data_IF_777601914534
#
_entry.id   IF_777601914534
#
_cell.length_a   1.000
_cell.length_b   1.000
_cell.length_c   1.000
_cell.angle_alpha   90.00
_cell.angle_beta   90.00
_cell.angle_gamma   90.00
#
_symmetry.space_group_name_H-M   'P 1'
#
loop_
_entity.id
_entity.type
_entity.pdbx_description
1 polymer ?
#
# COMPACT_ATOMS: atom_id res chain seq x y z
N UNK A 1 10.29 69.22 15.47
CA UNK A 1 9.61 68.62 14.82
C UNK A 1 9.67 68.35 13.24
N UNK A 2 10.03 69.41 12.53
CA UNK A 2 10.11 69.05 10.82
C UNK A 2 11.01 67.61 10.48
N UNK A 3 11.99 67.36 11.28
CA UNK A 3 13.03 66.22 11.44
C UNK A 3 12.22 64.98 11.48
N UNK A 4 11.25 64.70 12.77
CA UNK A 4 10.58 63.49 12.84
C UNK A 4 9.11 63.33 12.03
N UNK A 5 9.02 64.54 11.22
CA UNK A 5 7.85 64.12 10.09
C UNK A 5 8.48 63.12 9.03
N UNK A 6 9.53 63.93 8.74
CA UNK A 6 10.63 63.25 7.81
C UNK A 6 11.17 62.17 7.81
N UNK A 7 11.73 61.79 8.76
CA UNK A 7 11.86 60.37 9.17
C UNK A 7 10.98 59.12 9.54
N UNK A 8 8.96 59.61 9.66
CA UNK A 8 8.14 58.91 10.25
C UNK A 8 7.57 58.96 8.76
N UNK A 9 7.98 59.50 8.35
CA UNK A 9 7.02 59.59 6.61
C UNK A 9 8.77 58.52 5.44
N UNK A 10 9.60 58.66 5.78
CA UNK A 10 10.54 57.95 5.26
C UNK A 10 10.56 56.65 5.90
N UNK A 11 10.11 56.03 7.14
CA UNK A 11 9.60 54.68 7.66
C UNK A 11 8.19 54.47 7.24
N UNK A 12 7.27 54.97 6.88
CA UNK A 12 6.16 54.83 6.41
C UNK A 12 6.22 54.68 4.71
N UNK A 13 6.95 54.85 3.86
CA UNK A 13 7.55 55.01 2.36
C UNK A 13 8.09 53.51 2.46
N UNK A 14 8.93 53.32 3.35
CA UNK A 14 9.65 51.99 3.69
C UNK A 14 9.05 50.78 4.33
N UNK A 15 7.55 50.69 4.56
CA UNK A 15 6.72 49.71 5.01
C UNK A 15 6.37 49.76 3.70
N UNK A 16 5.64 50.76 3.36
CA UNK A 16 4.76 50.53 1.99
C UNK A 16 5.85 50.19 0.89
N UNK A 17 7.19 49.53 0.62
CA UNK A 17 7.68 49.16 0.01
C UNK A 17 7.99 47.77 0.29
N UNK A 18 7.72 46.97 1.29
CA UNK A 18 7.79 45.62 1.35
C UNK A 18 6.57 45.26 0.89
N UNK A 19 5.23 45.89 0.47
CA UNK A 19 4.20 45.61 -0.42
C UNK A 19 4.67 45.91 -1.80
N UNK A 20 5.92 44.78 -2.28
CA UNK A 20 6.36 44.55 -3.37
C UNK A 20 4.67 43.35 -4.15
N UNK A 21 4.27 44.29 -5.37
CA UNK A 21 3.29 43.33 -5.81
C UNK A 21 3.16 41.82 -5.90
N UNK A 22 2.74 41.21 -4.77
CA UNK A 22 3.78 39.51 -4.95
C UNK A 22 2.80 38.72 -6.24
N UNK A 23 4.17 38.00 -6.98
CA UNK A 23 3.85 37.71 -7.84
C UNK A 23 3.16 36.20 -7.76
N UNK A 24 2.60 35.95 -9.27
CA UNK A 24 2.07 34.62 -8.98
C UNK A 24 3.15 33.13 -8.69
N UNK A 25 4.29 33.93 -9.23
CA UNK A 25 5.29 33.07 -8.66
C UNK A 25 5.71 32.89 -7.23
N UNK A 26 5.56 33.56 -6.76
CA UNK A 26 6.00 33.98 -5.74
C UNK A 26 4.69 32.85 -4.69
N UNK A 27 3.46 33.00 -5.03
CA UNK A 27 2.21 32.15 -4.42
C UNK A 27 2.74 30.63 -4.46
N UNK A 28 3.15 30.32 -5.57
CA UNK A 28 3.95 29.49 -6.15
C UNK A 28 4.56 28.59 -5.25
N UNK A 29 5.92 29.29 -4.77
CA UNK A 29 6.59 28.90 -3.87
C UNK A 29 5.81 29.07 -2.20
N UNK A 30 5.34 30.11 -1.88
CA UNK A 30 4.51 30.17 -0.51
C UNK A 30 3.85 28.81 -0.14
N UNK A 31 3.21 28.45 -1.24
CA UNK A 31 2.23 27.04 -1.50
C UNK A 31 3.12 25.87 -1.31
N UNK A 32 4.33 25.84 -0.95
CA UNK A 32 5.17 25.03 -1.15
C UNK A 32 5.95 24.88 0.63
N UNK A 33 5.54 25.57 1.19
CA UNK A 33 5.55 24.89 2.28
C UNK A 33 4.00 24.85 3.66
N UNK A 34 4.08 24.19 4.50
CA UNK A 34 2.83 23.76 4.91
C UNK A 34 2.78 24.57 5.95
N UNK A 35 3.79 25.52 6.80
CA UNK A 35 3.22 26.43 7.21
C UNK A 35 2.35 27.62 6.87
N UNK A 36 2.43 27.73 5.32
CA UNK A 36 2.39 29.08 4.82
C UNK A 36 1.36 28.91 3.67
N UNK A 37 0.74 27.67 3.95
CA UNK A 37 -0.05 26.90 3.27
C UNK A 37 -1.22 27.69 2.72
N UNK A 38 -1.88 27.68 3.85
CA UNK A 38 -3.11 28.91 3.97
C UNK A 38 -2.76 30.42 3.74
N UNK A 39 -1.84 30.61 4.43
CA UNK A 39 -1.63 32.37 3.63
C UNK A 39 -1.07 32.57 2.25
N UNK A 40 -0.84 31.16 1.24
CA UNK A 40 -0.74 31.27 -0.19
C UNK A 40 -2.20 31.34 -0.54
N UNK A 41 -3.46 30.71 -0.02
CA UNK A 41 -4.56 31.06 -0.23
C UNK A 41 -5.09 32.16 0.10
N UNK A 42 -4.63 32.84 0.65
CA UNK A 42 -5.40 34.13 1.32
C UNK A 42 -4.87 35.42 0.67
N UNK A 43 -3.47 35.38 -0.16
CA UNK A 43 -2.85 36.24 -0.93
C UNK A 43 -2.82 35.71 -2.35
N UNK A 44 -3.20 34.62 -2.64
CA UNK A 44 -3.66 34.04 -3.82
C UNK A 44 -5.51 35.00 -4.40
N UNK A 45 -6.07 34.74 -3.16
CA UNK A 45 -7.56 35.54 -3.53
C UNK A 45 -6.86 37.26 -3.42
N UNK A 46 -6.03 37.70 -2.64
CA UNK A 46 -5.68 39.12 -2.96
C UNK A 46 -4.89 39.34 -4.71
N UNK A 47 -4.69 38.73 -5.10
CA UNK A 47 -3.76 38.76 -6.09
C UNK A 47 -5.06 38.84 -7.23
N UNK A 48 -6.10 37.47 -7.16
CA UNK A 48 -7.09 37.64 -8.25
C UNK A 48 -7.49 38.95 -7.99
N UNK A 49 -7.64 39.70 -7.01
CA UNK A 49 -8.87 40.96 -7.25
C UNK A 49 -8.01 42.28 -7.48
N UNK A 50 -6.59 42.32 -7.60
CA UNK A 50 -5.45 43.11 -8.40
C UNK A 50 -5.26 42.72 -9.65
N UNK A 51 -5.20 41.41 -10.18
CA UNK A 51 -5.35 41.05 -11.57
C UNK A 51 -5.95 40.12 -12.05
N UNK A 52 -7.29 40.39 -12.16
CA UNK A 52 -7.91 39.25 -12.72
C UNK A 52 -8.03 39.23 -14.04
N UNK A 53 -7.15 39.45 -14.86
CA UNK A 53 -6.95 38.89 -16.27
C UNK A 53 -5.74 37.99 -16.12
N UNK A 54 -4.86 37.49 -15.47
CA UNK A 54 -3.67 36.57 -15.67
C UNK A 54 -4.10 35.53 -15.72
N UNK A 55 -3.98 34.79 -17.16
CA UNK A 55 -4.00 33.29 -17.49
C UNK A 55 -3.93 32.24 -16.31
N UNK A 56 -2.83 32.37 -15.71
CA UNK A 56 -2.31 31.50 -14.93
C UNK A 56 -3.06 31.13 -13.64
N UNK A 57 -4.24 32.10 -13.07
CA UNK A 57 -5.27 31.91 -12.01
C UNK A 57 -5.37 30.52 -12.09
N UNK A 58 -6.39 30.16 -12.74
CA UNK A 58 -6.87 28.94 -12.84
C UNK A 58 -6.29 28.14 -13.03
N UNK A 59 -4.52 27.73 -12.76
CA UNK A 59 -3.65 26.67 -12.28
C UNK A 59 -3.51 26.72 -11.14
N UNK A 60 -2.82 28.00 -11.25
CA UNK A 60 -2.19 28.39 -9.73
C UNK A 60 -3.09 28.19 -8.63
N UNK A 61 -4.18 28.58 -8.58
CA UNK A 61 -5.47 28.36 -7.35
C UNK A 61 -5.87 27.27 -7.78
N UNK A 62 -6.10 25.95 -8.63
CA UNK A 62 -5.84 25.12 -8.75
C UNK A 62 -4.92 24.18 -8.02
N UNK A 63 -3.70 24.35 -8.34
CA UNK A 63 -2.64 24.11 -7.48
C UNK A 63 -2.57 24.46 -6.18
N UNK A 64 -2.96 25.29 -5.20
CA UNK A 64 -2.72 25.64 -4.26
C UNK A 64 -4.13 25.02 -3.59
N UNK A 65 -5.46 25.00 -4.15
CA UNK A 65 -6.47 23.97 -3.37
C UNK A 65 -6.26 22.77 -3.07
N UNK A 66 -5.39 22.08 -4.51
CA UNK A 66 -5.24 20.85 -4.45
C UNK A 66 -4.70 20.25 -2.79
N UNK A 67 -3.18 20.94 -3.18
CA UNK A 67 -2.14 20.72 -2.04
C UNK A 67 -2.92 21.56 -0.54
N UNK A 68 -4.05 22.25 -0.45
CA UNK A 68 -4.91 22.23 0.96
C UNK A 68 -5.93 21.12 1.04
N UNK A 69 -6.40 20.39 0.08
CA UNK A 69 -7.12 19.67 -0.03
C UNK A 69 -6.38 18.52 0.55
N UNK A 70 -5.45 18.29 -0.08
CA UNK A 70 -4.65 16.77 0.22
C UNK A 70 -3.52 17.15 1.95
N UNK A 71 -3.57 17.82 2.00
CA UNK A 71 -3.22 18.25 3.30
C UNK A 71 -4.01 17.68 4.30
N UNK A 72 -5.43 18.69 4.34
CA UNK A 72 -6.29 18.31 5.17
C UNK A 72 -6.85 17.29 5.29
N UNK A 73 -6.62 16.30 4.10
CA UNK A 73 -7.38 15.15 4.51
C UNK A 73 -6.31 13.80 4.92
N UNK A 74 -4.74 14.32 4.35
CA UNK A 74 -3.90 13.13 4.69
C UNK A 74 -3.04 13.97 6.24
N UNK A 75 -3.15 14.77 6.29
CA UNK A 75 -2.42 15.73 7.81
C UNK A 75 -1.57 14.29 8.57
N UNK A 76 -2.17 13.38 8.94
CA UNK A 76 -1.31 12.10 9.94
C UNK A 76 -0.42 11.29 9.24
N UNK A 77 -0.53 11.78 8.06
CA UNK A 77 0.26 10.53 6.85
C UNK A 77 1.63 11.42 6.25
N UNK A 78 3.21 11.11 6.47
CA UNK A 78 4.26 11.52 6.28
C UNK A 78 4.26 12.28 4.93
N UNK A 79 3.61 11.03 4.36
CA UNK A 79 4.12 11.26 2.68
C UNK A 79 3.19 12.99 2.21
N UNK A 80 2.59 13.66 2.79
CA UNK A 80 1.29 14.98 2.62
C UNK A 80 2.53 15.99 2.77
N UNK A 81 3.56 15.96 3.94
CA UNK A 81 4.37 17.06 3.65
C UNK A 81 5.36 17.23 2.51
N UNK A 82 5.44 16.11 1.88
CA UNK A 82 6.74 16.01 0.77
C UNK A 82 6.13 15.91 -0.44
N UNK A 83 4.45 16.33 -0.46
CA UNK A 83 3.96 16.74 -1.36
C UNK A 83 3.46 18.17 -1.38
N UNK A 84 3.13 18.97 -0.33
CA UNK A 84 3.18 20.63 -0.28
C UNK A 84 4.58 20.96 -0.38
N UNK A 85 6.19 20.40 -0.38
CA UNK A 85 6.94 20.44 -0.75
C UNK A 85 7.41 20.26 -1.93
N UNK A 86 6.56 19.63 -3.03
CA UNK A 86 6.96 18.82 -4.06
C UNK A 86 8.05 18.31 -4.23
N UNK A 87 8.45 17.21 -2.96
CA UNK A 87 9.78 16.29 -3.22
C UNK A 87 9.08 15.20 -3.55
N UNK A 88 9.29 14.54 -4.65
CA UNK A 88 8.84 13.40 -5.77
C UNK A 88 9.48 12.39 -4.73
N UNK A 89 10.80 12.14 -4.80
CA UNK A 89 11.45 11.31 -3.97
C UNK A 89 10.89 10.90 -2.78
N UNK A 90 10.89 11.85 -1.82
CA UNK A 90 10.59 11.47 -0.35
C UNK A 90 9.25 11.34 0.02
N UNK A 91 8.38 11.65 -1.24
CA UNK A 91 7.01 11.37 -1.51
C UNK A 91 7.23 9.59 -1.56
N UNK A 92 6.98 9.40 -2.71
CA UNK A 92 7.36 7.68 -2.86
C UNK A 92 8.08 7.16 -1.99
N UNK A 93 9.66 7.35 -1.19
CA UNK A 93 9.99 6.96 -0.10
C UNK A 93 8.93 6.77 0.96
N UNK A 94 8.34 7.94 1.57
CA UNK A 94 7.17 8.02 3.05
C UNK A 94 5.95 7.15 2.01
N UNK A 95 5.66 6.91 1.09
CA UNK A 95 4.41 5.87 0.39
C UNK A 95 5.04 4.36 1.05
N UNK A 96 6.26 4.27 0.86
CA UNK A 96 7.00 2.69 1.42
C UNK A 96 6.90 2.23 2.34
N UNK A 97 6.58 3.38 3.38
CA UNK A 97 6.03 3.37 4.69
C UNK A 97 4.54 2.67 5.19
N UNK A 98 4.01 3.05 4.16
CA UNK A 98 2.50 2.07 4.59
C UNK A 98 2.29 0.77 4.07
N UNK A 99 1.37 0.30 4.89
CA UNK A 99 0.70 -1.21 3.94
C UNK A 99 1.01 -1.48 3.29
N UNK A 100 1.02 -2.78 2.05
CA UNK A 100 0.85 -3.03 1.08
C UNK A 100 -0.46 -2.38 0.56
N UNK A 101 -1.51 -3.16 1.34
CA UNK A 101 -2.93 -2.38 1.84
C UNK A 101 -3.40 -1.49 1.24
N UNK A 102 -2.86 -0.45 1.68
CA UNK A 102 -3.13 1.60 1.64
C UNK A 102 -3.02 1.85 -0.05
N UNK A 103 -4.05 2.41 -0.45
CA UNK A 103 -4.29 3.04 -1.39
C UNK A 103 -5.05 4.28 -1.73
N UNK A 104 -4.76 5.36 -2.28
CA UNK A 104 -4.40 6.62 -2.06
C UNK A 104 -5.99 6.24 -3.64
N UNK A 105 -6.90 7.22 -2.94
CA UNK A 105 -8.27 6.68 -4.37
C UNK A 105 -8.05 7.88 -5.31
N UNK A 106 -8.90 7.22 -6.48
CA UNK A 106 -8.39 7.79 -8.42
C UNK A 106 -8.60 9.31 -7.70
N UNK A 107 -9.62 9.92 -7.23
CA UNK A 107 -9.83 11.80 -7.27
C UNK A 107 -8.58 12.29 -6.35
N UNK A 108 -7.93 11.46 -5.73
CA UNK A 108 -6.38 12.21 -4.92
C UNK A 108 -5.70 11.90 -5.71
N UNK A 109 -5.64 11.12 -6.66
CA UNK A 109 -4.30 10.80 -7.40
C UNK A 109 -4.31 11.65 -8.37
N UNK A 110 -5.37 11.77 -9.25
CA UNK A 110 -5.34 12.93 -9.95
C UNK A 110 -4.85 14.27 -9.54
N UNK A 111 -5.10 14.69 -8.27
CA UNK A 111 -4.66 15.80 -7.59
C UNK A 111 -3.31 15.69 -7.22
N UNK A 112 -2.44 14.84 -7.32
CA UNK A 112 -1.29 14.09 -6.58
C UNK A 112 -0.73 14.31 -8.46
N UNK A 113 -1.28 13.88 -9.68
CA UNK A 113 -0.53 14.03 -10.28
C UNK A 113 -0.53 15.86 -11.27
N UNK A 114 -1.54 16.06 -10.63
CA UNK A 114 -1.49 17.66 -10.82
C UNK A 114 -0.52 18.06 -10.16
N UNK A 115 0.14 17.64 -8.97
CA UNK A 115 1.44 18.68 -8.78
C UNK A 115 2.50 17.96 -8.78
N UNK A 116 2.53 16.46 -9.35
CA UNK A 116 3.70 16.39 -9.70
C UNK A 116 3.74 14.96 -11.26
N UNK A 117 3.14 16.24 -12.06
CA UNK A 117 3.24 15.87 -13.48
C UNK A 117 4.11 14.55 -14.14
N UNK A 118 4.54 14.52 -13.67
CA UNK A 118 6.22 13.75 -14.17
C UNK A 118 5.55 12.38 -13.31
N UNK A 119 4.93 11.96 -12.63
CA UNK A 119 4.77 10.54 -12.30
C UNK A 119 4.54 9.74 -13.70
N UNK A 120 3.70 10.00 -14.11
CA UNK A 120 3.20 8.88 -15.29
C UNK A 120 4.24 8.51 -16.23
N UNK A 121 5.13 9.49 -16.86
CA UNK A 121 6.54 9.46 -17.36
C UNK A 121 7.35 8.37 -16.88
N UNK A 122 7.91 8.95 -15.53
CA UNK A 122 8.55 7.73 -14.73
C UNK A 122 7.95 6.34 -14.53
N UNK A 123 6.64 5.95 -14.70
CA UNK A 123 6.17 4.72 -14.50
C UNK A 123 6.92 4.55 -16.00
N UNK A 124 5.85 4.76 -17.03
CA UNK A 124 6.45 4.81 -18.48
C UNK A 124 7.70 4.51 -18.83
N UNK A 125 8.45 5.05 -18.65
CA UNK A 125 10.19 4.97 -18.48
C UNK A 125 10.38 3.95 -17.98
N UNK A 126 10.33 3.17 -16.92
CA UNK A 126 10.01 1.90 -16.05
C UNK A 126 8.95 1.10 -16.78
N UNK A 127 8.34 0.90 -17.00
CA UNK A 127 7.76 -0.24 -18.26
C UNK A 127 8.52 -0.51 -19.18
N UNK A 128 8.88 0.51 -19.76
CA UNK A 128 9.56 0.38 -21.18
C UNK A 128 11.38 -0.05 -21.02
N UNK A 129 11.77 0.13 -20.57
CA UNK A 129 13.14 0.12 -19.99
C UNK A 129 13.40 -1.31 -19.03
N UNK A 130 12.99 -1.46 -17.95
CA UNK A 130 12.98 -2.39 -17.02
C UNK A 130 13.85 -1.51 -15.59
N UNK A 131 13.94 -0.76 -16.20
CA UNK A 131 15.36 0.14 -14.98
C UNK A 131 14.26 1.07 -13.69
N UNK A 132 14.53 1.12 -13.01
CA UNK A 132 14.49 1.63 -11.94
C UNK A 132 15.78 3.17 -11.51
N UNK A 133 15.09 4.53 -11.82
CA UNK A 133 15.89 5.43 -11.58
C UNK A 133 15.87 5.53 -9.96
N UNK A 134 14.90 4.94 -9.13
CA UNK A 134 14.80 5.42 -7.90
C UNK A 134 14.08 4.11 -7.27
N UNK A 135 14.37 3.28 -6.59
CA UNK A 135 13.84 2.14 -6.02
C UNK A 135 12.57 2.61 -5.10
N UNK A 136 12.09 3.81 -4.85
CA UNK A 136 11.00 3.73 -4.21
C UNK A 136 9.64 4.01 -5.20
N UNK A 137 10.15 4.44 -6.53
CA UNK A 137 8.90 4.42 -7.51
C UNK A 137 8.51 3.10 -7.55
N UNK A 138 8.72 2.15 -7.11
CA UNK A 138 8.03 0.89 -7.07
C UNK A 138 6.50 1.28 -6.58
N UNK A 139 6.54 2.30 -5.22
CA UNK A 139 5.19 2.41 -4.25
C UNK A 139 4.32 3.44 -5.17
N UNK A 140 4.49 4.10 -6.38
CA UNK A 140 3.68 4.54 -7.30
C UNK A 140 2.16 3.25 -7.11
N UNK A 141 2.71 2.46 -7.24
CA UNK A 141 1.24 1.07 -7.54
C UNK A 141 0.32 1.65 -6.19
N UNK A 142 0.14 2.35 -5.50
CA UNK A 142 -0.91 3.06 -4.00
C UNK A 142 -1.34 3.94 -4.58
N UNK A 143 -0.72 4.66 -6.10
CA UNK A 143 -2.15 5.56 -6.58
C UNK A 143 -3.09 4.95 -7.32
N UNK A 144 -4.21 4.67 -6.80
CA UNK A 144 -5.54 4.46 -7.87
C UNK A 144 -6.01 4.85 -8.95
N UNK A 145 -5.64 4.56 -10.18
CA UNK A 145 -6.17 4.91 -11.16
C UNK A 145 -4.86 5.66 -12.09
N UNK A 146 -3.94 5.44 -11.72
CA UNK A 146 -2.59 6.15 -12.41
C UNK A 146 -2.27 5.21 -13.31
N UNK A 147 -2.68 3.84 -13.34
CA UNK A 147 -2.06 3.25 -14.81
C UNK A 147 -3.27 3.78 -16.04
N UNK A 148 -4.26 4.74 -16.01
CA UNK A 148 -5.50 5.35 -16.70
C UNK A 148 -4.18 6.08 -17.68
N UNK A 149 -3.30 6.66 -16.93
CA UNK A 149 -2.43 7.87 -17.59
C UNK A 149 -0.89 7.12 -18.45
N UNK A 150 -0.99 5.85 -18.27
CA UNK A 150 0.10 5.58 -18.68
C UNK A 150 0.22 4.19 -19.92
N UNK A 151 0.56 4.99 -20.71
CA UNK A 151 0.91 4.59 -22.40
C UNK A 151 2.05 3.54 -22.77
N UNK A 152 2.22 2.49 -22.81
CA UNK A 152 3.45 1.39 -23.03
C UNK A 152 3.03 0.34 -24.24
N UNK A 153 3.45 0.41 -25.15
CA UNK A 153 3.97 -0.38 -26.38
C UNK A 153 4.09 -1.79 -26.41
N UNK A 154 5.15 -1.81 -25.21
CA UNK A 154 5.67 -3.28 -25.26
C UNK A 154 6.13 -3.33 -23.61
N UNK A 155 5.91 -4.76 -23.34
CA UNK A 155 6.18 -4.92 -21.51
C UNK A 155 7.60 -5.98 -21.78
N UNK A 156 8.10 -6.62 -22.78
CA UNK A 156 9.27 -6.98 -23.05
C UNK A 156 10.25 -6.82 -22.14
N UNK A 157 11.37 -5.72 -22.54
CA UNK A 157 12.27 -5.42 -21.64
C UNK A 157 12.10 -5.21 -20.17
N UNK A 158 10.60 -4.70 -19.86
CA UNK A 158 10.58 -4.62 -17.99
C UNK A 158 10.63 -6.15 -17.56
N UNK A 159 9.24 -7.10 -18.11
CA UNK A 159 9.62 -8.07 -17.75
C UNK A 159 10.93 -9.14 -17.64
N UNK A 160 11.41 -8.85 -18.82
CA UNK A 160 12.90 -9.47 -18.56
C UNK A 160 13.85 -8.78 -17.48
N UNK A 161 14.06 -7.82 -17.53
CA UNK A 161 14.37 -6.94 -16.26
C UNK A 161 14.21 -7.22 -14.93
N UNK A 162 12.80 -7.55 -14.85
CA UNK A 162 12.42 -7.98 -13.50
C UNK A 162 12.73 -9.35 -13.04
N UNK A 163 12.42 -10.29 -13.98
CA UNK A 163 13.23 -11.90 -14.46
C UNK A 163 14.83 -11.39 -13.93
N UNK A 164 15.64 -11.23 -14.67
CA UNK A 164 16.86 -11.07 -14.32
C UNK A 164 17.61 -10.38 -13.12
N UNK A 165 16.54 -9.55 -12.53
CA UNK A 165 16.33 -8.91 -11.49
C UNK A 165 16.29 -9.82 -10.03
N UNK A 166 15.50 -10.29 -10.06
CA UNK A 166 14.44 -11.16 -9.33
C UNK A 166 15.25 -12.73 -9.16
N UNK A 167 15.80 -13.25 -10.03
CA UNK A 167 16.76 -14.47 -10.10
C UNK A 167 18.62 -14.03 -9.21
N UNK A 168 18.61 -12.69 -9.84
CA UNK A 168 20.13 -12.60 -8.96
C UNK A 168 19.56 -11.43 -7.52
N UNK A 169 18.78 -11.28 -7.30
CA UNK A 169 18.21 -10.83 -5.76
C UNK A 169 17.23 -10.82 -5.66
N UNK A 170 16.66 -12.21 -4.92
CA UNK A 170 15.59 -12.62 -5.02
C UNK A 170 14.64 -11.86 -3.98
N UNK A 171 15.30 -11.05 -3.12
CA UNK A 171 14.16 -9.95 -2.59
C UNK A 171 13.90 -8.80 -2.99
N UNK A 172 14.35 -9.10 -4.46
CA UNK A 172 13.61 -7.54 -5.39
C UNK A 172 12.50 -8.01 -5.57
N UNK A 173 11.90 -8.93 -5.98
CA UNK A 173 10.10 -9.13 -6.54
C UNK A 173 9.50 -9.44 -4.76
N UNK A 174 9.51 -8.41 -3.92
CA UNK A 174 8.86 -8.46 -2.63
C UNK A 174 7.12 -7.93 -3.42
N UNK A 175 6.62 -8.22 -2.26
CA UNK A 175 4.87 -7.95 -1.99
C UNK A 175 4.63 -6.43 -2.79
N UNK A 176 5.45 -5.61 -2.68
CA UNK A 176 4.95 -3.99 -3.36
C UNK A 176 6.07 -4.14 -4.67
N UNK A 177 6.94 -4.90 -5.31
CA UNK A 177 7.33 -5.00 -6.68
C UNK A 177 5.99 -5.99 -6.97
N UNK A 178 5.78 -7.27 -6.20
CA UNK A 178 4.13 -8.08 -7.18
C UNK A 178 3.03 -6.86 -7.25
N UNK A 179 2.54 -6.01 -6.45
CA UNK A 179 1.32 -5.10 -6.20
C UNK A 179 1.96 -4.12 -7.66
N UNK A 180 3.07 -3.57 -7.87
CA UNK A 180 3.45 -3.07 -9.15
C UNK A 180 3.20 -3.25 -10.36
N UNK A 181 3.59 -4.81 -10.26
CA UNK A 181 3.35 -5.66 -11.37
C UNK A 181 1.87 -5.69 -11.71
N UNK A 182 1.33 -6.01 -10.66
CA UNK A 182 -0.36 -6.18 -10.76
C UNK A 182 -1.18 -4.97 -11.21
N UNK A 183 -0.62 -3.61 -10.79
CA UNK A 183 -1.36 -2.22 -11.13
C UNK A 183 -0.97 -1.84 -12.47
N UNK A 184 0.82 -1.98 -12.91
CA UNK A 184 0.98 -1.47 -14.39
C UNK A 184 0.90 -2.36 -15.43
N UNK A 185 0.74 -3.76 -15.59
CA UNK A 185 1.14 -4.88 -16.62
C UNK A 185 0.16 -5.70 -16.61
N UNK A 186 -0.26 -4.96 -18.00
CA UNK A 186 -1.91 -6.31 -18.52
C UNK A 186 -1.74 -7.92 -18.38
N UNK A 187 -2.98 -8.12 -17.93
CA UNK A 187 -3.01 -9.63 -17.64
C UNK A 187 -2.61 -10.71 -18.75
N UNK A 188 -2.39 -10.18 -20.06
CA UNK A 188 -2.34 -10.93 -21.48
C UNK A 188 -0.90 -11.38 -21.38
N UNK A 189 0.00 -9.52 -20.52
CA UNK A 189 1.26 -9.67 -20.64
C UNK A 189 1.87 -10.42 -20.05
N UNK A 190 1.29 -11.77 -18.84
CA UNK A 190 1.84 -12.07 -17.66
C UNK A 190 2.43 -13.51 -18.62
N UNK A 191 1.90 -14.32 -19.83
CA UNK A 191 2.49 -14.60 -20.23
C UNK A 191 3.99 -14.74 -20.56
N UNK A 192 4.58 -13.65 -20.76
CA UNK A 192 5.69 -12.91 -21.24
C UNK A 192 6.61 -13.83 -20.32
N UNK A 193 6.47 -13.79 -18.78
CA UNK A 193 7.33 -14.28 -18.08
C UNK A 193 7.58 -15.50 -17.67
N UNK A 194 6.59 -15.91 -18.36
CA UNK A 194 6.70 -17.95 -18.53
C UNK A 194 8.00 -18.07 -19.43
N UNK A 195 7.25 -17.59 -20.61
CA UNK A 195 8.16 -17.77 -22.01
C UNK A 195 9.47 -17.43 -21.84
N UNK A 196 10.29 -16.51 -21.09
CA UNK A 196 11.41 -15.85 -20.84
C UNK A 196 12.10 -16.61 -20.03
N UNK A 197 11.43 -17.19 -18.73
CA UNK A 197 12.22 -17.92 -17.70
C UNK A 197 12.21 -19.29 -18.25
N UNK A 198 11.31 -19.64 -19.58
CA UNK A 198 11.59 -21.13 -20.21
C UNK A 198 12.60 -21.27 -21.55
N UNK A 199 12.83 -19.75 -22.03
CA UNK A 199 14.13 -19.76 -22.60
C UNK A 199 15.24 -19.51 -22.44
N UNK A 200 15.44 -19.35 -20.97
CA UNK A 200 17.00 -18.59 -20.29
C UNK A 200 17.48 -19.65 -19.40
N UNK A 201 17.09 -20.55 -19.59
CA UNK A 201 18.02 -22.01 -18.81
C UNK A 201 18.17 -21.80 -17.17
N UNK A 202 17.46 -20.77 -16.81
CA UNK A 202 17.75 -19.96 -15.30
C UNK A 202 17.61 -21.33 -14.10
N UNK A 203 16.23 -22.01 -15.00
CA UNK A 203 16.06 -22.98 -13.64
C UNK A 203 16.86 -24.22 -13.81
N UNK A 204 18.39 -24.33 -14.34
CA UNK A 204 19.45 -25.24 -14.46
C UNK A 204 20.07 -25.14 -12.76
N UNK A 205 20.28 -24.23 -12.55
CA UNK A 205 21.38 -24.10 -11.08
C UNK A 205 20.20 -23.84 -9.86
N UNK A 206 20.52 -24.56 -8.77
CA UNK A 206 19.96 -24.70 -7.44
C UNK A 206 19.61 -23.14 -6.93
N UNK A 207 21.04 -22.46 -7.39
CA UNK A 207 21.33 -20.85 -6.30
C UNK A 207 19.91 -20.01 -7.11
N UNK A 208 19.36 -20.23 -8.59
CA UNK A 208 18.47 -19.65 -8.64
C UNK A 208 16.53 -19.79 -8.03
N UNK A 209 16.76 -21.35 -7.55
CA UNK A 209 15.57 -21.64 -7.28
C UNK A 209 14.27 -20.84 -6.69
N UNK A 210 15.15 -19.89 -5.60
CA UNK A 210 14.19 -18.39 -5.15
C UNK A 210 13.37 -17.79 -5.56
N UNK A 211 14.53 -17.19 -6.32
CA UNK A 211 14.04 -15.60 -7.58
C UNK A 211 12.88 -16.94 -8.36
N UNK A 212 13.39 -18.18 -9.32
CA UNK A 212 12.09 -18.32 -10.14
C UNK A 212 10.77 -19.21 -9.22
N UNK A 213 10.98 -19.41 -7.71
CA UNK A 213 9.68 -20.01 -7.51
C UNK A 213 8.74 -18.56 -7.16
N UNK A 214 9.69 -17.50 -6.52
CA UNK A 214 8.58 -16.29 -6.09
C UNK A 214 7.95 -15.70 -7.88
N UNK A 215 8.53 -15.59 -8.72
CA UNK A 215 8.05 -15.49 -9.76
C UNK A 215 7.28 -16.35 -10.30
N UNK A 216 7.50 -17.48 -10.33
CA UNK A 216 6.16 -18.82 -10.64
C UNK A 216 5.55 -18.58 -9.73
N UNK A 217 5.34 -18.96 -8.08
CA UNK A 217 4.51 -18.56 -7.72
C UNK A 217 3.15 -17.01 -7.55
N UNK A 218 4.06 -16.33 -8.07
CA UNK A 218 3.43 -14.99 -8.08
C UNK A 218 2.27 -15.43 -9.60
N UNK A 219 2.90 -16.39 -10.79
CA UNK A 219 1.91 -16.31 -11.74
C UNK A 219 0.75 -17.35 -11.19
N UNK A 220 1.35 -18.34 -10.90
CA UNK A 220 0.16 -19.30 -10.46
C UNK A 220 -0.89 -18.52 -9.05
N UNK A 221 -0.67 -17.46 -8.40
CA UNK A 221 -1.22 -17.13 -7.19
C UNK A 221 -1.89 -16.39 -7.92
N UNK A 222 -1.67 -15.57 -9.47
CA UNK A 222 -2.93 -14.51 -10.95
C UNK A 222 -3.68 -15.71 -11.35
N UNK A 223 -3.61 -17.10 -11.53
CA UNK A 223 -4.24 -17.51 -12.83
C UNK A 223 -3.27 -17.84 -13.86
N UNK A 224 -2.19 -17.56 -14.24
CA UNK A 224 -0.95 -16.90 -15.80
C UNK A 224 -0.11 -18.58 -15.45
N UNK A 225 -0.08 -19.11 -14.52
CA UNK A 225 1.06 -20.38 -15.07
C UNK A 225 0.31 -21.11 -15.99
N UNK A 226 1.14 -21.53 -16.79
CA UNK A 226 0.52 -22.34 -17.70
C UNK A 226 1.48 -23.64 -17.92
N UNK A 227 2.63 -23.59 -18.90
CA UNK A 227 3.79 -24.39 -19.41
C UNK A 227 4.46 -25.04 -18.49
N UNK A 228 4.52 -24.08 -17.31
CA UNK A 228 6.10 -24.49 -16.29
C UNK A 228 5.34 -25.03 -15.03
N UNK A 229 3.90 -25.37 -14.98
CA UNK A 229 3.30 -25.78 -13.67
C UNK A 229 4.57 -27.16 -13.39
N UNK A 230 4.60 -28.08 -14.19
CA UNK A 230 6.04 -29.31 -13.48
C UNK A 230 7.04 -28.66 -12.69
N UNK A 231 7.60 -27.66 -13.63
CA UNK A 231 8.83 -26.56 -12.81
C UNK A 231 8.45 -26.28 -11.11
N UNK A 232 7.40 -25.88 -11.31
CA UNK A 232 6.71 -24.94 -9.70
C UNK A 232 6.01 -25.70 -9.38
N UNK A 233 5.69 -26.96 -9.23
CA UNK A 233 5.29 -28.21 -8.92
C UNK A 233 6.66 -28.60 -8.07
N UNK A 234 8.30 -28.95 -8.78
CA UNK A 234 9.20 -29.90 -7.94
C UNK A 234 10.11 -28.39 -7.48
N UNK A 235 9.74 -27.26 -7.56
CA UNK A 235 10.09 -26.25 -6.70
C UNK A 235 9.47 -25.78 -5.42
N UNK A 236 8.04 -26.07 -5.66
CA UNK A 236 7.00 -26.33 -3.94
C UNK A 236 7.51 -27.37 -3.64
N UNK A 237 7.85 -28.65 -3.68
CA UNK A 237 8.18 -29.81 -3.29
C UNK A 237 9.72 -29.35 -2.59
N UNK A 238 10.81 -28.74 -3.66
CA UNK A 238 11.87 -28.33 -2.81
C UNK A 238 11.90 -27.82 -1.57
N UNK A 239 10.98 -26.73 -1.80
CA UNK A 239 11.31 -25.83 -1.04
C UNK A 239 10.46 -26.17 0.40
N UNK A 240 9.26 -27.12 0.26
CA UNK A 240 8.53 -28.05 1.56
C UNK A 240 9.49 -29.00 2.34
N UNK A 241 10.45 -29.71 1.43
CA UNK A 241 11.59 -30.26 1.89
C UNK A 241 12.57 -29.84 2.45
N UNK A 242 13.12 -28.72 2.20
CA UNK A 242 13.92 -27.74 2.76
C UNK A 242 13.66 -27.37 4.34
N UNK A 243 12.03 -27.03 4.30
CA UNK A 243 11.66 -26.69 5.89
C UNK A 243 11.80 -27.77 6.33
N UNK A 244 11.01 -28.60 6.06
CA UNK A 244 11.32 -30.36 6.52
C UNK A 244 12.34 -30.64 7.38
N UNK A 245 13.49 -30.57 6.01
CA UNK A 245 14.97 -31.12 6.87
C UNK A 245 15.08 -30.35 7.64
N UNK A 246 15.49 -28.80 7.82
CA UNK A 246 15.03 -27.48 8.89
C UNK A 246 14.77 -28.31 9.93
N UNK A 247 13.53 -28.29 10.21
CA UNK A 247 12.66 -28.92 11.59
C UNK A 247 13.29 -29.91 11.87
N UNK A 248 13.86 -30.95 10.98
CA UNK A 248 14.44 -32.37 11.42
C UNK A 248 15.64 -32.17 11.98
N UNK A 249 17.00 -31.59 11.55
CA UNK A 249 17.93 -31.29 12.07
C UNK A 249 18.21 -30.45 12.56
N UNK A 250 17.11 -29.60 13.35
CA UNK A 250 16.75 -28.44 14.57
C UNK A 250 16.77 -29.44 15.76
N UNK A 251 15.79 -30.38 15.95
CA UNK A 251 14.82 -31.12 16.58
C UNK A 251 15.76 -32.78 16.82
N UNK A 252 16.27 -32.67 16.37
CA UNK A 252 16.71 -34.66 16.19
C UNK A 252 17.94 -34.81 17.51
N UNK A 253 18.28 -33.70 17.99
CA UNK A 253 19.53 -33.94 19.11
C UNK A 253 17.90 -34.11 20.50
N UNK A 254 17.05 -33.27 20.21
CA UNK A 254 15.98 -33.12 21.37
C UNK A 254 14.83 -34.25 21.39
N UNK A 255 14.83 -35.07 20.48
CA UNK A 255 13.74 -35.67 20.39
C UNK A 255 13.77 -36.94 21.47
N UNK A 256 12.49 -36.98 21.89
CA UNK A 256 12.38 -38.06 23.18
C UNK A 256 12.72 -39.49 22.75
N UNK A 257 13.01 -40.33 23.50
CA UNK A 257 12.95 -41.71 23.02
C UNK A 257 11.38 -42.17 23.06
N UNK A 258 10.13 -41.97 23.47
CA UNK A 258 8.45 -42.10 22.90
C UNK A 258 8.29 -41.84 21.17
N UNK A 259 9.08 -40.70 21.03
CA UNK A 259 8.66 -39.72 19.72
C UNK A 259 9.91 -40.48 18.46
N UNK A 260 10.68 -41.34 18.95
CA UNK A 260 12.05 -41.52 17.84
C UNK A 260 11.67 -42.48 16.89
N UNK A 261 10.77 -43.69 17.16
CA UNK A 261 10.20 -43.81 15.57
C UNK A 261 9.46 -43.74 14.77
N UNK A 262 8.54 -42.23 15.43
CA UNK A 262 7.71 -41.54 14.45
C UNK A 262 8.89 -40.43 13.84
N UNK A 263 9.57 -40.17 14.34
CA UNK A 263 10.89 -39.45 13.99
C UNK A 263 11.70 -40.03 13.03
N UNK A 264 12.20 -41.02 13.02
CA UNK A 264 12.78 -41.93 11.85
C UNK A 264 12.05 -42.11 10.99
N UNK A 265 10.70 -42.66 11.19
CA UNK A 265 9.78 -42.72 9.87
C UNK A 265 9.58 -41.39 9.02
N UNK A 266 9.52 -40.27 9.81
CA UNK A 266 9.60 -38.84 8.86
C UNK A 266 11.02 -38.58 8.16
N UNK A 267 12.13 -39.03 8.66
CA UNK A 267 13.32 -39.15 8.01
C UNK A 267 13.23 -40.17 6.91
N UNK A 268 13.14 -41.39 6.56
CA UNK A 268 12.78 -41.82 5.54
C UNK A 268 11.82 -41.36 4.88
N UNK A 269 10.81 -41.14 4.95
CA UNK A 269 9.21 -40.33 3.84
C UNK A 269 10.25 -39.40 3.42
N UNK A 270 10.67 -38.17 3.71
CA UNK A 270 11.58 -37.51 3.39
C UNK A 270 12.72 -37.76 2.91
N UNK A 271 13.38 -38.68 2.80
CA UNK A 271 13.91 -39.62 1.85
C UNK A 271 13.25 -40.27 1.18
N UNK A 272 12.19 -40.79 0.75
CA UNK A 272 11.79 -41.16 -0.40
C UNK A 272 11.47 -39.82 -1.59
N UNK A 273 10.88 -38.53 -0.53
CA UNK A 273 10.40 -37.42 -1.50
C UNK A 273 11.68 -36.84 -1.84
N UNK A 274 12.42 -36.88 -1.28
CA UNK A 274 13.89 -36.15 -1.81
C UNK A 274 14.28 -37.08 -3.16
N UNK A 275 14.38 -38.52 -3.33
CA UNK A 275 14.47 -39.13 -4.19
C UNK A 275 14.23 -38.62 -5.31
N UNK A 276 12.34 -38.74 -5.38
CA UNK A 276 12.02 -38.25 -6.59
C UNK A 276 11.91 -37.06 -7.07
N UNK A 277 12.61 -36.21 -6.62
CA UNK A 277 12.85 -34.56 -6.66
C UNK A 277 13.52 -34.78 -8.10
N UNK A 278 13.01 -34.39 -9.71
CA UNK A 278 14.01 -34.82 -10.59
C UNK A 278 14.87 -32.94 -10.96
N UNK A 279 14.82 -32.03 -10.04
CA UNK A 279 15.91 -31.20 -10.59
C UNK A 279 16.81 -31.28 -9.14
N UNK A 280 18.00 -30.25 -9.22
CA UNK A 280 19.13 -30.49 -8.92
C UNK A 280 18.71 -30.06 -7.46
N UNK A 281 19.78 -30.97 -6.75
CA UNK A 281 19.14 -31.08 -5.10
C UNK A 281 20.41 -31.22 -4.14
N UNK A 282 21.33 -30.48 -4.52
CA UNK A 282 22.75 -30.77 -3.96
C UNK A 282 22.62 -29.91 -2.50
N UNK A 283 21.49 -28.69 -2.38
CA UNK A 283 21.70 -28.13 -1.20
C UNK A 283 20.95 -29.58 0.02
N UNK A 284 19.97 -29.87 -0.41
CA UNK A 284 18.99 -30.89 0.30
C UNK A 284 19.64 -32.29 0.68
N UNK A 285 20.21 -32.89 -0.15
CA UNK A 285 21.35 -33.77 -0.25
C UNK A 285 21.88 -33.83 0.94
N UNK A 286 22.96 -32.43 0.75
CA UNK A 286 23.91 -32.31 2.28
C UNK A 286 22.60 -32.00 3.34
N UNK A 287 22.07 -31.29 3.23
CA UNK A 287 21.15 -31.07 4.63
C UNK A 287 20.31 -32.49 5.33
N UNK A 288 20.05 -33.44 4.50
CA UNK A 288 19.85 -35.00 4.59
C UNK A 288 21.00 -35.68 4.81
N UNK A 289 21.97 -35.43 4.62
CA UNK A 289 23.53 -36.46 5.08
C UNK A 289 23.33 -35.83 6.42
N UNK A 290 23.51 -34.50 6.69
CA UNK A 290 24.00 -34.15 8.22
C UNK A 290 22.60 -34.64 8.95
N UNK A 291 21.44 -34.71 9.04
CA UNK A 291 20.65 -35.33 9.23
C UNK A 291 20.75 -37.03 9.83
N UNK A 292 20.96 -37.77 9.01
CA UNK A 292 21.04 -38.85 9.05
C UNK A 292 22.57 -39.02 9.61
N UNK A 293 23.80 -38.81 9.51
CA UNK A 293 24.87 -38.63 10.87
C UNK A 293 24.31 -38.12 12.07
N UNK A 294 23.96 -37.25 12.47
CA UNK A 294 23.55 -36.69 13.42
C UNK A 294 22.67 -38.07 14.21
N UNK A 295 21.84 -38.36 13.31
CA UNK A 295 20.63 -39.30 13.87
C UNK A 295 21.49 -40.80 14.09
N UNK A 296 22.18 -40.83 13.24
CA UNK A 296 23.04 -42.21 13.35
C UNK A 296 23.67 -42.12 15.19
N UNK A 297 24.80 -40.92 15.31
CA UNK A 297 24.87 -40.64 16.20
C UNK A 297 24.36 -40.93 17.38
N UNK A 298 23.11 -40.71 17.76
CA UNK A 298 21.93 -40.94 18.49
C UNK A 298 22.09 -42.04 18.89
N UNK A 299 21.46 -42.97 17.45
CA UNK A 299 20.84 -44.38 17.75
C UNK A 299 22.19 -44.86 18.53
N UNK A 300 23.18 -44.73 17.93
CA UNK A 300 24.76 -45.21 18.37
C UNK A 300 25.03 -45.87 19.93
N UNK A 301 23.71 -44.79 20.89
CA UNK A 301 23.87 -45.22 22.09
C UNK A 301 22.01 -45.11 23.15
N UNK A 302 21.76 -45.93 22.04
CA UNK A 302 20.41 -46.42 22.09
C UNK A 302 20.29 -48.00 23.10
N UNK A 303 20.04 -48.63 23.84
CA UNK A 303 20.18 -49.69 24.02
C UNK A 303 18.82 -50.69 24.34
N UNK A 304 17.41 -50.06 23.66
CA UNK A 304 16.25 -50.72 24.32
C UNK A 304 15.75 -50.44 23.34
N UNK A 305 14.57 -51.09 23.15
CA UNK A 305 13.59 -51.56 21.89
C UNK A 305 12.81 -50.15 21.62
N UNK A 306 12.97 -49.96 20.42
CA UNK A 306 12.12 -48.98 19.62
C UNK A 306 11.50 -49.22 18.38
N UNK A 307 10.36 -49.53 18.53
CA UNK A 307 9.16 -50.40 17.21
C UNK A 307 9.35 -49.26 15.82
N UNK A 308 9.95 -50.03 14.94
CA UNK A 308 10.09 -49.16 13.72
C UNK A 308 9.48 -49.76 12.52
N UNK A 309 8.58 -49.36 12.03
CA UNK A 309 7.98 -50.08 10.50
C UNK A 309 8.98 -49.73 9.35
N UNK A 310 9.18 -48.58 9.11
CA UNK A 310 9.50 -48.20 7.70
C UNK A 310 11.22 -49.13 7.68
N UNK A 311 11.08 -49.89 6.01
CA UNK A 311 12.43 -49.99 5.41
C UNK A 311 13.35 -49.58 4.77
N UNK A 312 13.84 -49.10 5.13
CA UNK A 312 15.13 -48.12 4.42
C UNK A 312 16.04 -48.90 3.30
N UNK A 313 15.71 -49.88 2.77
CA UNK A 313 16.21 -50.91 1.44
C UNK A 313 15.53 -49.96 0.39
N UNK A 314 14.34 -49.60 0.17
CA UNK A 314 13.62 -48.73 -0.64
C UNK A 314 14.61 -47.23 -1.08
N UNK A 315 15.73 -47.03 -0.29
CA UNK A 315 16.66 -45.79 -0.06
C UNK A 315 17.92 -46.17 -0.98
N UNK A 316 18.39 -47.59 -0.42
CA UNK A 316 19.88 -47.87 -1.10
C UNK A 316 19.81 -47.78 -2.08
N UNK A 317 20.90 -46.75 -2.38
CA UNK A 317 21.53 -46.18 -3.74
C UNK A 317 21.20 -45.28 -4.17
N UNK A 318 19.92 -44.65 -3.84
CA UNK A 318 19.43 -44.04 -4.40
C UNK A 318 19.93 -42.35 -4.49
N UNK A 319 21.27 -41.95 -3.66
CA UNK A 319 22.29 -40.91 -3.33
C UNK A 319 23.50 -41.16 -3.94
N UNK A 320 23.93 -40.61 -3.27
CA UNK A 320 25.83 -40.49 -3.33
C UNK A 320 25.86 -41.54 -2.54
N UNK A 321 27.48 -41.75 -2.48
CA UNK A 321 28.00 -43.15 -1.75
C UNK A 321 27.95 -42.83 -0.22
N UNK A 322 28.32 -41.01 0.25
CA UNK A 322 28.69 -40.82 1.38
C UNK A 322 26.74 -40.84 2.20
N UNK A 323 25.92 -40.45 1.36
CA UNK A 323 24.37 -40.78 1.93
C UNK A 323 23.64 -42.35 2.41
N UNK A 324 24.18 -42.70 0.58
CA UNK A 324 24.00 -44.08 0.82
C UNK A 324 25.10 -45.34 2.40
N UNK A 325 26.13 -44.67 2.57
CA UNK A 325 26.37 -45.26 3.55
C UNK A 325 26.47 -44.96 4.93
N UNK A 326 25.57 -43.42 5.08
CA UNK A 326 24.53 -43.47 6.40
C UNK A 326 23.62 -44.10 6.34
N UNK A 327 22.61 -44.44 5.25
CA UNK A 327 21.58 -44.84 4.96
C UNK A 327 21.91 -46.59 5.81
N UNK A 328 22.65 -47.11 5.19
CA UNK A 328 23.10 -48.30 5.50
C UNK A 328 23.58 -48.86 7.13
N UNK A 329 24.11 -47.64 7.58
CA UNK A 329 24.55 -47.65 8.98
C UNK A 329 23.31 -47.32 10.22
N UNK A 330 22.20 -46.48 9.20
CA UNK A 330 20.56 -46.07 9.92
C UNK A 330 20.34 -47.42 9.86
N UNK A 331 19.90 -48.37 8.95
CA UNK A 331 19.37 -49.48 8.85
C UNK A 331 20.17 -50.33 9.92
N UNK A 332 21.43 -50.63 10.00
CA UNK A 332 22.07 -51.27 10.85
C UNK A 332 21.14 -51.06 12.60
N UNK A 333 21.60 -49.78 12.48
CA UNK A 333 20.83 -49.00 13.76
C UNK A 333 19.45 -49.29 14.34
N UNK A 334 18.91 -49.44 13.41
CA UNK A 334 17.63 -49.73 13.45
C UNK A 334 17.46 -51.36 13.87
N UNK A 335 17.74 -52.29 13.07
CA UNK A 335 17.63 -53.55 13.27
C UNK A 335 18.26 -53.71 14.63
N UNK A 336 19.31 -53.38 15.04
CA UNK A 336 19.97 -53.23 16.57
C UNK A 336 18.75 -53.09 17.45
N UNK A 337 18.18 -52.36 17.27
CA UNK A 337 17.63 -51.04 18.27
C UNK A 337 16.30 -52.04 18.15
N UNK A 338 15.62 -52.48 17.15
CA UNK A 338 14.38 -53.80 17.34
C UNK A 338 14.86 -55.01 17.90
N UNK A 339 16.14 -55.66 17.91
CA UNK A 339 16.50 -57.07 18.52
C UNK A 339 16.52 -57.00 20.26
N UNK A 340 16.34 -55.69 20.77
CA UNK A 340 16.13 -55.46 22.48
C UNK A 340 14.94 -56.30 22.57
N UNK A 341 15.21 -56.57 24.06
CA UNK A 341 13.75 -56.80 24.86
C UNK A 341 12.60 -55.83 24.90
N UNK A 342 11.33 -56.07 24.85
CA UNK A 342 10.51 -55.19 24.85
C UNK A 342 9.71 -54.89 26.07
N UNK A 343 10.98 -53.25 26.79
CA UNK A 343 9.96 -52.80 28.02
C UNK A 343 8.62 -52.42 28.46
N UNK A 344 7.94 -53.17 28.89
CA UNK A 344 6.70 -52.85 29.51
C UNK A 344 6.78 -51.15 29.80
N UNK A 345 5.99 -50.23 28.47
CA UNK A 345 5.81 -48.99 29.03
C UNK A 345 4.10 -48.80 29.36
N UNK A 346 3.91 -48.03 30.50
CA UNK A 346 2.55 -47.88 31.08
C UNK A 346 2.06 -46.59 30.14
N UNK A 347 0.83 -47.12 29.60
CA UNK A 347 0.17 -45.87 28.63
C UNK A 347 -0.67 -45.21 29.90
N UNK A 348 -0.47 -43.55 30.26
CA UNK A 348 -1.42 -42.84 31.13
C UNK A 348 -2.31 -41.87 30.14
N UNK A 349 -3.05 -42.20 29.36
CA UNK A 349 -3.69 -40.73 29.25
C UNK A 349 -4.86 -40.49 30.39
N UNK A 350 -5.31 -39.77 30.41
CA UNK A 350 -6.84 -38.99 31.43
C UNK A 350 -7.11 -37.51 30.87
N UNK A 351 -7.93 -37.50 29.92
CA UNK A 351 -9.08 -36.19 29.68
C UNK A 351 -10.25 -36.58 30.45
N UNK A 352 -10.70 -36.04 31.45
CA UNK A 352 -12.10 -35.54 32.26
C UNK A 352 -12.17 -35.02 32.96
N UNK A 353 -13.17 -34.20 33.27
CA UNK A 353 -14.64 -33.66 32.53
C UNK A 353 -15.26 -32.53 33.40
N UNK A 354 -16.17 -31.96 33.37
CA UNK A 354 -17.54 -31.39 33.53
C UNK A 354 -17.34 -30.23 34.69
N UNK A 355 -17.87 -29.37 35.10
CA UNK A 355 -19.78 -29.37 34.46
C UNK A 355 -19.51 -27.44 35.56
N UNK A 356 -20.92 -27.16 35.53
CA UNK A 356 -22.01 -26.92 35.65
C UNK A 356 -22.56 -25.44 35.29
N UNK A 357 -23.95 -25.21 34.69
CA UNK A 357 -25.27 -24.33 35.02
C UNK A 357 -25.40 -23.48 35.86
N UNK A 358 -25.75 -22.30 35.81
CA UNK A 358 -27.34 -22.21 35.81
C UNK A 358 -27.54 -21.23 34.82
N UNK A 359 -28.71 -20.66 34.66
CA UNK A 359 -30.09 -19.48 34.29
C UNK A 359 -29.30 -17.79 34.58
N UNK A 360 -30.29 -17.25 34.22
CA UNK A 360 -31.46 -16.77 33.30
C UNK A 360 -31.94 -15.57 33.34
N UNK A 361 -32.71 -15.10 32.28
CA UNK A 361 -33.28 -13.93 31.86
C UNK A 361 -33.03 -13.22 33.21
N UNK A 362 -33.00 -11.54 32.53
CA UNK A 362 -34.07 -10.58 32.36
C UNK A 362 -33.65 -9.67 31.30
N UNK A 363 -35.53 -9.34 31.02
CA UNK A 363 -35.42 -8.47 29.81
C UNK A 363 -36.26 -7.09 30.31
N UNK A 364 -35.36 -5.66 30.33
CA UNK A 364 -36.54 -5.16 30.56
C UNK A 364 -36.40 -3.53 29.43
N UNK A 365 -37.59 -2.91 29.09
CA UNK A 365 -37.86 -2.12 28.22
C UNK A 365 -37.81 -1.33 28.98
N UNK A 366 -36.96 -0.36 27.63
CA UNK A 366 -36.26 0.93 27.86
C UNK A 366 -35.62 1.30 26.05
N UNK A 367 -37.14 1.54 25.25
CA UNK A 367 -37.23 1.37 23.43
C UNK A 367 -38.10 2.58 23.33
N UNK A 368 -39.29 2.86 24.07
CA UNK A 368 -40.24 4.08 23.96
C UNK A 368 -39.94 5.35 24.34
N UNK A 369 -38.94 5.80 25.32
CA UNK A 369 -38.99 7.33 25.36
C UNK A 369 -37.77 7.89 24.88
N UNK A 370 -36.44 6.98 24.34
CA UNK A 370 -35.69 6.98 23.62
C UNK A 370 -35.62 7.43 21.80
N UNK A 371 -36.51 6.97 21.56
CA UNK A 371 -37.18 6.97 20.27
C UNK A 371 -38.03 8.35 19.86
N UNK A 372 -38.87 8.66 21.40
CA UNK A 372 -39.65 10.19 20.85
C UNK A 372 -38.59 11.13 21.35
N UNK A 373 -37.38 11.53 21.89
CA UNK A 373 -36.53 12.48 22.22
C UNK A 373 -35.61 12.55 20.83
N UNK A 374 -35.47 11.35 20.40
CA UNK A 374 -34.75 11.24 19.44
C UNK A 374 -35.65 11.77 17.99
N UNK A 375 -36.98 11.66 18.05
CA UNK A 375 -37.86 11.69 17.07
C UNK A 375 -38.15 13.33 16.98
N UNK A 376 -38.11 13.93 17.96
CA UNK A 376 -37.97 15.71 18.71
C UNK A 376 -37.25 16.28 17.93
N UNK A 377 -35.97 15.66 18.25
CA UNK A 377 -34.43 16.55 17.92
C UNK A 377 -34.60 16.37 15.97
N UNK A 378 -35.11 15.12 15.77
CA UNK A 378 -34.98 14.79 14.61
C UNK A 378 -35.74 16.10 13.41
N UNK A 379 -36.90 16.17 14.02
CA UNK A 379 -38.27 17.03 13.47
C UNK A 379 -37.14 18.76 13.43
N UNK A 380 -36.47 19.02 14.90
CA UNK A 380 -36.21 20.29 15.28
C UNK A 380 -34.97 20.66 13.99
N UNK A 381 -33.96 19.71 13.54
CA UNK A 381 -33.16 19.43 12.53
C UNK A 381 -33.54 19.99 10.89
N UNK A 382 -34.94 19.12 10.97
CA UNK A 382 -35.74 19.49 9.56
C UNK A 382 -36.30 20.29 9.39
N UNK A 383 -36.67 21.86 11.08
CA UNK A 383 -37.22 22.96 10.69
C UNK A 383 -36.06 23.83 10.54
N UNK A 384 -35.08 23.20 11.03
CA UNK A 384 -33.61 24.34 10.60
C UNK A 384 -33.37 24.44 8.88
N UNK A 385 -33.53 22.86 8.72
CA UNK A 385 -32.74 22.80 7.51
C UNK A 385 -34.03 23.67 6.26
N UNK A 386 -35.46 23.39 6.84
CA UNK A 386 -36.28 24.27 6.19
C UNK A 386 -35.67 25.95 5.97
N UNK A 387 -35.51 25.93 7.19
CA UNK A 387 -35.55 27.33 7.76
C UNK A 387 -34.52 27.69 6.77
N UNK A 388 -33.31 27.50 6.78
CA UNK A 388 -31.99 27.59 5.70
C UNK A 388 -32.89 27.70 4.59
N UNK A 389 -33.40 26.96 3.69
CA UNK A 389 -33.81 26.72 2.16
C UNK A 389 -35.15 27.64 2.04
N UNK A 390 -36.12 28.62 2.69
CA UNK A 390 -36.50 29.35 2.32
C UNK A 390 -36.03 30.66 2.24
N UNK A 391 -34.62 31.19 3.10
CA UNK A 391 -34.50 32.07 3.07
C UNK A 391 -32.47 32.30 3.05
N UNK A 392 -31.94 31.93 2.15
CA UNK A 392 -30.77 32.07 2.01
C UNK A 392 -29.82 33.43 2.29
N UNK A 393 -29.42 33.34 2.94
CA UNK A 393 -28.43 34.44 2.73
C UNK A 393 -27.09 34.68 2.88
N UNK A 394 -26.42 35.85 3.02
CA UNK A 394 -24.71 35.41 3.38
C UNK A 394 -24.28 34.72 4.71
N UNK A 395 -24.49 35.60 5.61
CA UNK A 395 -24.30 34.63 6.81
C UNK A 395 -24.97 33.61 7.27
N UNK A 396 -25.88 33.00 7.24
CA UNK A 396 -25.92 31.53 6.89
C UNK A 396 -25.60 30.91 6.45
N UNK A 397 -24.87 30.71 4.67
CA UNK A 397 -23.87 29.99 3.82
C UNK A 397 -22.87 30.13 4.87
N UNK A 398 -22.52 31.14 4.99
CA UNK A 398 -21.05 31.15 5.43
C UNK A 398 -21.26 30.45 6.92
N UNK A 399 -22.44 30.57 7.50
CA UNK A 399 -22.28 29.37 9.10
C UNK A 399 -21.98 27.87 8.49
N UNK A 400 -23.42 27.61 7.14
CA UNK A 400 -22.87 26.01 6.46
C UNK A 400 -21.36 26.14 6.05
N UNK A 401 -20.51 26.65 5.53
CA UNK A 401 -20.05 27.13 5.02
C UNK A 401 -18.80 26.35 6.29
N UNK A 402 -18.64 27.13 7.37
CA UNK A 402 -17.60 27.20 8.81
C UNK A 402 -18.07 25.70 9.16
N UNK A 403 -19.35 24.62 8.98
CA UNK A 403 -19.57 23.53 9.77
C UNK A 403 -19.14 22.46 8.51
N UNK A 404 -18.82 22.59 7.13
CA UNK A 404 -17.96 21.95 5.95
C UNK A 404 -19.51 21.32 5.36
N UNK A 405 -20.46 21.65 5.41
CA UNK A 405 -21.39 21.23 4.45
C UNK A 405 -21.52 21.56 3.15
N UNK A 406 -20.33 21.23 2.36
CA UNK A 406 -20.51 22.11 0.86
C UNK A 406 -21.33 21.68 0.12
N UNK A 407 -21.80 20.75 -0.38
CA UNK A 407 -22.85 20.97 -1.49
C UNK A 407 -24.18 21.09 -0.68
N UNK A 408 -24.64 21.77 0.31
CA UNK A 408 -26.13 22.39 0.67
C UNK A 408 -25.47 23.77 0.65
N UNK A 409 -24.35 24.05 0.87
CA UNK A 409 -24.24 25.70 1.29
C UNK A 409 -23.97 25.91 -0.66
N UNK A 410 -23.43 25.26 -1.60
CA UNK A 410 -23.28 25.64 -2.47
C UNK A 410 -24.83 25.84 -3.20
N UNK A 411 -25.78 24.62 -3.14
CA UNK A 411 -26.89 24.81 -3.55
C UNK A 411 -27.68 26.14 -3.09
N UNK A 412 -27.72 26.49 -1.61
CA UNK A 412 -28.32 27.69 -1.22
C UNK A 412 -27.80 28.67 -1.81
N UNK A 413 -26.37 28.86 -2.51
CA UNK A 413 -25.67 29.71 -2.64
C UNK A 413 -25.47 30.19 -3.93
N UNK A 414 -26.04 29.13 -4.80
CA UNK A 414 -26.29 29.16 -6.13
C UNK A 414 -27.86 29.57 -5.88
N UNK A 415 -28.59 29.54 -5.36
CA UNK A 415 -29.67 30.15 -5.64
C UNK A 415 -29.82 31.57 -4.74
N UNK A 416 -28.92 32.08 -4.02
CA UNK A 416 -28.94 33.62 -3.63
C UNK A 416 -28.37 33.94 -4.53
N UNK A 417 -27.26 33.90 -5.52
CA UNK A 417 -26.54 34.17 -6.87
C UNK A 417 -28.42 34.50 -7.72
N UNK A 418 -28.93 33.33 -8.08
CA UNK A 418 -29.40 33.78 -9.03
C UNK A 418 -31.08 34.32 -8.83
N UNK A 419 -31.27 34.60 -7.37
CA UNK A 419 -32.10 35.56 -6.46
C UNK A 419 -31.81 36.66 -6.73
N UNK A 420 -30.40 37.25 -6.75
CA UNK A 420 -30.10 38.62 -6.67
C UNK A 420 -28.34 38.53 -7.56
N UNK A 421 -28.43 38.54 -8.67
CA UNK A 421 -27.26 38.05 -9.77
C UNK A 421 -26.20 40.01 -10.07
N UNK A 422 -26.59 40.51 -9.49
CA UNK A 422 -25.66 42.17 -9.14
C UNK A 422 -24.97 42.25 -7.96
N UNK A 423 -24.86 41.03 -7.20
CA UNK A 423 -24.50 41.62 -6.19
C UNK A 423 -23.22 40.64 -5.79
N UNK A 424 -21.88 40.99 -6.15
CA UNK A 424 -20.71 40.69 -5.91
C UNK A 424 -20.48 39.85 -4.68
N UNK A 425 -20.99 40.56 -3.59
CA UNK A 425 -21.07 39.18 -2.24
C UNK A 425 -21.39 37.51 -2.28
N UNK A 426 -22.35 37.83 -3.07
CA UNK A 426 -23.36 36.28 -3.37
C UNK A 426 -21.84 35.58 -3.87
N UNK A 427 -21.89 35.99 -4.86
CA UNK A 427 -20.25 35.54 -5.65
C UNK A 427 -19.42 35.32 -5.19
N UNK A 428 -18.90 35.91 -4.13
CA UNK A 428 -18.03 35.81 -3.02
C UNK A 428 -18.55 34.43 -2.24
N UNK A 429 -18.94 34.25 -1.50
CA UNK A 429 -19.73 33.58 -0.84
C UNK A 429 -20.21 32.01 -1.43
N UNK A 430 -20.72 31.93 -2.93
CA UNK A 430 -20.62 31.11 -3.70
C UNK A 430 -19.45 30.53 -4.15
N UNK A 431 -18.13 31.29 -3.87
CA UNK A 431 -16.79 30.84 -4.44
C UNK A 431 -16.48 30.25 -3.11
N UNK A 432 -16.68 30.69 -2.28
CA UNK A 432 -16.32 29.88 -0.84
C UNK A 432 -17.26 28.73 -0.58
N UNK A 433 -18.19 28.81 -1.18
CA UNK A 433 -19.34 27.07 -0.73
C UNK A 433 -18.01 26.34 -2.14
N UNK A 434 -18.29 26.76 -2.74
CA UNK A 434 -17.66 25.76 -3.58
C UNK A 434 -16.37 25.35 -3.60
N UNK A 435 -15.34 26.39 -2.51
CA UNK A 435 -14.18 25.69 -2.04
C UNK A 435 -14.28 24.77 -0.90
N UNK A 436 -15.51 24.95 0.03
CA UNK A 436 -15.88 23.98 0.68
C UNK A 436 -15.99 22.62 0.33
N UNK A 437 -16.58 22.42 -0.68
CA UNK A 437 -17.61 21.41 -1.66
C UNK A 437 -16.18 20.90 -2.38
N UNK A 438 -15.17 21.44 -2.67
CA UNK A 438 -13.76 21.00 -3.04
C UNK A 438 -14.01 21.22 -4.73
N UNK A 439 -14.73 21.74 -5.46
CA UNK A 439 -15.13 22.07 -6.52
C UNK A 439 -14.83 23.47 -7.02
N UNK A 440 -13.12 23.70 -7.15
CA UNK A 440 -12.26 24.89 -7.04
C UNK A 440 -11.91 25.56 -8.76
N UNK A 441 -12.30 24.78 -9.18
CA UNK A 441 -12.64 25.44 -11.27
C UNK A 441 -13.78 26.35 -10.40
N UNK A 442 -15.26 26.02 -10.39
CA UNK A 442 -16.14 26.96 -10.18
C UNK A 442 -15.87 27.60 -8.60
N UNK A 443 -14.87 27.54 -8.04
CA UNK A 443 -15.17 28.43 -7.12
C UNK A 443 -14.17 29.38 -7.24
N UNK A 444 -12.87 29.27 -8.52
CA UNK A 444 -12.37 30.97 -8.59
C UNK A 444 -13.08 31.08 -10.08
N UNK A 445 -14.08 30.72 -10.99
CA UNK A 445 -14.92 31.08 -12.25
C UNK A 445 -15.73 32.05 -10.83
N UNK A 446 -16.40 31.67 -9.76
CA UNK A 446 -17.47 32.82 -8.90
C UNK A 446 -16.61 33.89 -8.72
N UNK A 447 -15.38 33.91 -8.46
CA UNK A 447 -14.77 34.53 -7.86
C UNK A 447 -14.38 35.49 -8.69
N UNK A 448 -13.85 34.93 -9.78
CA UNK A 448 -13.22 35.94 -11.31
C UNK A 448 -15.18 36.60 -11.33
N UNK A 449 -16.48 36.30 -11.44
CA UNK A 449 -17.30 36.45 -11.94
C UNK A 449 -17.85 37.94 -10.48
N UNK A 450 -17.71 37.44 -9.39
CA UNK A 450 -17.53 38.45 -8.25
C UNK A 450 -17.09 39.85 -8.27
N UNK A 451 -15.50 39.54 -9.04
CA UNK A 451 -14.71 40.81 -9.33
C UNK A 451 -15.27 41.80 -10.16
N UNK A 452 -15.90 41.22 -11.08
CA UNK A 452 -16.55 41.67 -12.84
C UNK A 452 -17.40 42.42 -12.36
N UNK A 453 -18.35 42.10 -11.20
CA UNK A 453 -19.69 42.88 -10.74
C UNK A 453 -19.27 44.32 -9.68
N UNK A 454 -18.61 43.41 -8.86
CA UNK A 454 -17.73 44.32 -8.20
C UNK A 454 -16.99 45.81 -8.97
N UNK A 455 -17.03 45.74 -10.07
CA UNK A 455 -15.87 46.87 -11.05
C UNK A 455 -16.90 47.62 -12.05
N UNK A 456 -17.86 47.01 -12.20
CA UNK A 456 -19.16 47.78 -12.72
C UNK A 456 -19.93 48.14 -11.85
N UNK A 457 -20.68 47.72 -10.93
CA UNK A 457 -20.94 48.70 -9.63
C UNK A 457 -20.28 49.54 -9.10
N UNK A 458 -18.43 49.95 -9.55
CA UNK A 458 -17.90 51.31 -9.05
C UNK A 458 -18.52 52.20 -10.12
N UNK A 459 -18.18 51.55 -11.63
CA UNK A 459 -18.69 52.36 -12.18
C UNK A 459 -20.33 53.54 -12.84
N UNK A 460 -21.12 52.68 -12.10
CA UNK A 460 -22.69 52.89 -11.81
C UNK A 460 -22.85 53.98 -10.81
N UNK A 461 -21.81 53.84 -9.39
CA UNK A 461 -22.07 54.84 -8.96
C UNK A 461 -21.11 56.34 -9.24
N UNK A 462 -20.34 56.39 -10.06
CA UNK A 462 -19.79 58.04 -10.47
C UNK A 462 -20.22 58.90 -11.71
N UNK A 463 -21.60 58.34 -11.97
CA UNK A 463 -22.62 59.09 -12.32
C UNK A 463 -23.49 59.53 -11.17
#
# INVERSE_FOLDING_TARGET
>A
MKKCILTLSILFLSISSIFGALSIDDLINLSKNTGTLELAWERFLEYLQDNPSDERISEVGELISAKIYLYNKYKDFYFVNELITENIKSFCINLGVLSTDFRIPKEDTEKIIFIFPQIPDIVEEILTTGNFSEPSYKYLYKLEGLNYFIIVDSYDLFVQKIIENSIKLPIFFDEDMKHFVLTFVPKNNFALFEEIINKSKYIVNEENYLGIYSLLSFLNDNNALKQSLVIYSQLDKYFSLKKELTSLNNSVFFVEKQELSSFISQVFDVGNELKDLQIEKTLLSNMYYSLLRTLNSKLENIQELVPIEKDFEELKFAFNNEINGEILKLQNNVVRIQSYPAGKASLSSSLAEQKSNEEAQNKNNTHSTFLYVVAGIGIGILFVFLYFELFPTYNKINFLCNIKLGKYAVHLAEKLVIKDPGNYKNFLILARAYEVLGDYTASIDAYRSAINLKDKNVFDKKE
#
